data_IF_934329334060
#
_entry.id   IF_934329334060
#
_cell.length_a   1.000
_cell.length_b   1.000
_cell.length_c   1.000
_cell.angle_alpha   90.00
_cell.angle_beta   90.00
_cell.angle_gamma   90.00
#
_symmetry.space_group_name_H-M   'P 1'
#
loop_
_entity.id
_entity.type
_entity.pdbx_description
1 polymer ?
#
# COMPACT_ATOMS: atom_id res chain seq x y z
N UNK A 1 -21.64 34.86 37.40
CA UNK A 1 -22.43 33.65 36.61
C UNK A 1 -22.32 33.63 35.20
N UNK A 2 -23.22 34.71 34.56
CA UNK A 2 -22.79 34.76 32.96
C UNK A 2 -21.65 34.81 32.63
N UNK A 3 -20.50 35.86 32.90
CA UNK A 3 -18.89 35.90 32.57
C UNK A 3 -18.34 34.05 32.68
N UNK A 4 -18.74 33.47 33.97
CA UNK A 4 -18.09 32.09 34.05
C UNK A 4 -18.63 30.86 32.75
N UNK A 5 -19.70 30.78 32.59
CA UNK A 5 -20.39 30.10 31.66
C UNK A 5 -19.98 30.62 30.01
N UNK A 6 -19.76 31.79 29.41
CA UNK A 6 -19.07 32.32 28.40
C UNK A 6 -17.48 31.42 28.58
N UNK A 7 -16.81 31.63 29.31
CA UNK A 7 -15.37 31.04 29.43
C UNK A 7 -15.29 29.79 29.57
N UNK A 8 -16.35 28.57 29.75
CA UNK A 8 -16.58 27.69 29.88
C UNK A 8 -16.90 26.98 28.50
N UNK A 9 -17.42 27.74 27.75
CA UNK A 9 -18.53 27.43 26.64
C UNK A 9 -17.00 27.57 25.36
N UNK A 10 -16.15 28.47 26.53
CA UNK A 10 -15.03 29.31 24.69
C UNK A 10 -13.59 27.81 24.75
N UNK A 11 -13.80 27.53 26.17
CA UNK A 11 -12.77 26.44 26.49
C UNK A 11 -13.47 25.20 25.96
N UNK A 12 -14.56 24.96 25.84
CA UNK A 12 -15.54 23.92 25.24
C UNK A 12 -15.44 23.68 23.77
N UNK A 13 -15.74 24.61 23.22
CA UNK A 13 -15.25 24.99 21.92
C UNK A 13 -14.09 24.62 21.39
N UNK A 14 -13.14 25.66 21.75
CA UNK A 14 -11.48 25.41 21.35
C UNK A 14 -11.08 23.59 21.95
N UNK A 15 -11.25 22.85 22.80
CA UNK A 15 -11.52 21.21 23.14
C UNK A 15 -11.55 20.63 22.20
N UNK A 16 -12.98 21.27 21.43
CA UNK A 16 -13.73 20.02 20.29
C UNK A 16 -13.17 20.51 19.15
N UNK A 17 -12.72 21.73 18.82
CA UNK A 17 -11.56 22.24 17.69
C UNK A 17 -10.29 21.55 17.67
N UNK A 18 -9.83 21.65 19.20
CA UNK A 18 -8.57 20.62 18.97
C UNK A 18 -8.76 19.10 18.71
N UNK A 19 -9.30 18.77 19.48
CA UNK A 19 -9.59 17.08 19.33
C UNK A 19 -10.10 16.90 17.89
N UNK A 20 -10.86 17.61 17.12
CA UNK A 20 -11.31 17.12 15.74
C UNK A 20 -10.04 17.44 15.04
N UNK A 21 -9.63 18.48 15.52
CA UNK A 21 -8.24 18.73 14.38
C UNK A 21 -7.00 17.88 14.48
N UNK A 22 -7.01 16.31 16.21
CA UNK A 22 -6.12 15.68 15.89
C UNK A 22 -6.84 14.68 15.48
N UNK A 23 -8.45 14.45 15.27
CA UNK A 23 -8.53 12.98 14.87
C UNK A 23 -8.32 13.48 13.39
N UNK A 24 -8.37 14.64 12.59
CA UNK A 24 -8.46 14.86 11.00
C UNK A 24 -7.00 14.95 10.65
N UNK A 25 -6.14 15.48 11.38
CA UNK A 25 -4.54 15.36 11.30
C UNK A 25 -3.60 13.95 11.77
N UNK A 26 -4.90 12.68 12.17
CA UNK A 26 -3.80 11.39 12.92
C UNK A 26 -3.32 10.97 11.58
N UNK A 27 -2.30 10.90 12.22
CA UNK A 27 -1.07 10.39 11.28
C UNK A 27 -1.53 8.73 11.10
N UNK A 28 -2.13 8.58 9.94
CA UNK A 28 -1.98 6.93 9.85
C UNK A 28 -0.87 6.26 9.80
N UNK A 29 -0.81 5.28 11.04
CA UNK A 29 0.40 4.52 11.26
C UNK A 29 1.13 4.03 10.34
N UNK A 30 2.45 4.32 10.16
CA UNK A 30 2.99 3.72 8.40
C UNK A 30 3.39 2.01 9.01
N UNK A 31 2.95 1.49 7.97
CA UNK A 31 2.83 -0.22 7.72
C UNK A 31 4.09 -0.57 8.24
N UNK A 32 5.13 0.29 8.13
CA UNK A 32 6.44 -0.29 8.66
C UNK A 32 6.38 -0.77 10.15
N UNK A 33 5.73 -0.60 11.21
CA UNK A 33 5.44 -0.75 12.59
C UNK A 33 4.49 -1.77 12.27
N UNK A 34 3.38 -1.86 11.44
CA UNK A 34 2.69 -3.42 11.58
C UNK A 34 2.78 -4.34 11.29
N UNK A 35 2.58 -5.57 11.41
CA UNK A 35 3.03 -7.09 10.92
C UNK A 35 2.26 -7.42 10.33
N UNK A 36 3.14 -7.75 8.78
CA UNK A 36 2.24 -8.84 7.53
C UNK A 36 0.98 -9.78 8.31
N UNK A 37 0.35 -9.52 7.58
CA UNK A 37 -0.95 -10.64 8.02
C UNK A 37 -0.33 -12.01 7.06
N UNK A 38 0.23 -12.06 5.82
CA UNK A 38 0.19 -12.86 4.81
C UNK A 38 2.03 -12.18 4.24
N UNK A 39 2.77 -13.46 4.06
CA UNK A 39 4.05 -13.21 3.29
C UNK A 39 4.28 -14.10 2.08
N UNK A 40 4.46 -13.65 1.09
CA UNK A 40 4.37 -14.08 -0.38
C UNK A 40 4.69 -13.18 -1.36
N UNK A 41 5.39 -14.05 -2.77
CA UNK A 41 6.00 -13.76 -3.60
C UNK A 41 5.19 -13.20 -4.47
N UNK A 42 5.99 -11.97 -5.27
CA UNK A 42 5.18 -11.74 -6.40
C UNK A 42 4.41 -12.23 -7.22
N UNK A 43 5.34 -13.33 -7.78
CA UNK A 43 4.61 -14.50 -8.67
C UNK A 43 3.49 -14.92 -8.07
N UNK A 44 4.08 -15.70 -6.86
CA UNK A 44 2.49 -16.56 -6.40
C UNK A 44 0.99 -15.71 -5.73
N UNK A 45 1.56 -14.61 -6.20
CA UNK A 45 0.58 -13.71 -5.45
C UNK A 45 -0.49 -13.55 -6.69
N UNK A 46 0.53 -13.17 -8.08
CA UNK A 46 -0.28 -12.76 -9.41
C UNK A 46 -1.15 -14.25 -9.46
N UNK A 47 -0.35 -15.48 -9.50
CA UNK A 47 -0.67 -17.07 -9.83
C UNK A 47 -2.22 -17.23 -9.06
N UNK A 48 -2.04 -16.43 -7.63
CA UNK A 48 -3.77 -16.64 -6.53
C UNK A 48 -4.48 -16.47 -7.39
N UNK A 49 -4.24 -14.92 -7.95
CA UNK A 49 -5.23 -14.05 -8.35
C UNK A 49 -6.06 -14.75 -10.02
N UNK A 50 -5.04 -15.28 -10.79
CA UNK A 50 -5.03 -15.62 -11.87
C UNK A 50 -6.11 -16.79 -12.42
N UNK A 51 -5.43 -18.03 -11.20
CA UNK A 51 -6.09 -19.24 -10.98
C UNK A 51 -7.72 -18.82 -10.41
N UNK A 52 -7.56 -17.91 -8.84
CA UNK A 52 -9.45 -18.34 -8.76
C UNK A 52 -9.13 -16.53 -7.77
N UNK A 53 -9.45 -15.78 -8.85
CA UNK A 53 -9.54 -14.21 -8.06
C UNK A 53 -10.44 -13.91 -6.70
N UNK A 54 -11.17 -14.78 -6.99
CA UNK A 54 -12.29 -14.75 -5.71
C UNK A 54 -11.99 -15.26 -4.91
N UNK A 55 -11.35 -16.39 -4.37
CA UNK A 55 -10.66 -17.39 -3.08
C UNK A 55 -9.78 -16.21 -3.05
N UNK A 56 -8.64 -15.50 -3.84
CA UNK A 56 -7.58 -14.58 -3.27
C UNK A 56 -8.24 -13.58 -2.86
N UNK A 57 -9.55 -12.61 -3.56
CA UNK A 57 -9.90 -11.68 -3.22
C UNK A 57 -10.33 -12.23 -1.51
N UNK A 58 -11.23 -13.46 -1.15
CA UNK A 58 -11.19 -13.27 0.38
C UNK A 58 -10.00 -13.28 1.38
N UNK A 59 -8.71 -14.20 0.88
CA UNK A 59 -7.83 -13.99 1.01
C UNK A 59 -6.90 -12.76 1.74
N UNK A 60 -6.64 -12.26 0.57
CA UNK A 60 -6.05 -11.23 0.63
C UNK A 60 -6.38 -9.19 0.32
N UNK A 61 -7.05 -9.29 0.05
CA UNK A 61 -7.98 -7.92 0.30
C UNK A 61 -8.16 -7.41 1.05
N UNK A 62 -7.77 -5.91 1.33
CA UNK A 62 -7.56 -5.66 2.32
C UNK A 62 -6.47 -5.74 3.58
N UNK A 63 -5.53 -6.60 3.45
CA UNK A 63 -4.83 -7.03 3.95
C UNK A 63 -3.06 -6.65 3.93
N UNK A 64 -2.67 -6.37 4.21
CA UNK A 64 -1.48 -6.09 5.16
C UNK A 64 -0.19 -7.30 4.47
N UNK A 65 0.16 -7.31 3.12
CA UNK A 65 0.58 -8.30 2.62
C UNK A 65 2.21 -7.95 2.42
N UNK A 66 3.16 -8.82 3.04
CA UNK A 66 4.67 -8.48 2.71
C UNK A 66 5.18 -9.54 1.00
N UNK A 67 5.29 -8.71 0.43
CA UNK A 67 5.32 -9.38 -1.23
C UNK A 67 7.43 -9.15 -1.44
N UNK A 68 7.12 -10.53 -1.79
CA UNK A 68 8.63 -10.83 -2.53
C UNK A 68 9.10 -10.37 -4.11
N UNK A 69 9.90 -9.94 -4.51
CA UNK A 69 9.84 -10.03 -6.28
C UNK A 69 10.84 -9.11 -6.58
N UNK A 70 10.90 -9.74 -7.76
CA UNK A 70 12.09 -8.59 -8.79
C UNK A 70 11.27 -7.41 -9.49
N UNK A 71 11.83 -6.45 -9.39
CA UNK A 71 11.26 -5.27 -9.92
C UNK A 71 11.20 -5.29 -11.66
N UNK A 72 10.10 -4.72 -12.08
CA UNK A 72 9.82 -5.13 -13.50
C UNK A 72 10.20 -3.30 -13.59
N UNK A 73 9.43 -2.72 -13.14
CA UNK A 73 9.32 -1.12 -13.65
C UNK A 73 9.45 -0.52 -12.67
N UNK A 74 9.94 1.05 -12.59
CA UNK A 74 10.01 2.08 -11.87
C UNK A 74 9.43 2.85 -12.00
N UNK A 75 8.25 3.26 -11.79
CA UNK A 75 7.40 4.74 -11.98
C UNK A 75 7.81 5.93 -11.02
N UNK A 76 8.67 6.86 -11.40
CA UNK A 76 9.45 7.74 -10.25
C UNK A 76 8.22 8.70 -10.33
N UNK A 77 7.12 9.51 -11.04
CA UNK A 77 6.53 10.47 -11.54
C UNK A 77 5.23 10.04 -10.68
N UNK A 78 4.58 8.33 -10.66
CA UNK A 78 3.70 8.28 -9.92
C UNK A 78 3.96 7.11 -8.58
N UNK A 79 5.49 7.16 -7.87
CA UNK A 79 5.89 6.68 -7.04
C UNK A 79 5.23 5.33 -7.20
N UNK A 80 5.32 4.58 -8.53
CA UNK A 80 4.90 2.96 -8.27
C UNK A 80 6.08 1.90 -9.37
N UNK A 81 5.70 0.68 -7.86
CA UNK A 81 7.01 -0.40 -8.71
C UNK A 81 5.75 -1.49 -8.51
N UNK A 82 6.12 -1.95 -10.17
CA UNK A 82 5.93 -2.84 -10.56
C UNK A 82 6.58 -4.07 -9.97
N UNK A 83 6.55 -5.65 -9.52
CA UNK A 83 6.88 -6.47 -9.29
C UNK A 83 6.43 -7.62 -10.11
N UNK A 84 7.37 -8.66 -10.20
CA UNK A 84 6.56 -9.92 -11.14
C UNK A 84 8.19 -10.42 -11.61
N UNK A 85 7.49 -11.79 -12.56
CA UNK A 85 8.78 -11.95 -13.00
C UNK A 85 9.27 -11.36 -14.66
N UNK A 86 10.27 -11.55 -14.93
CA UNK A 86 10.70 -10.35 -15.34
C UNK A 86 10.37 -10.36 -17.13
N UNK A 87 9.47 -11.90 -17.92
CA UNK A 87 9.19 -12.15 -18.93
C UNK A 87 7.68 -12.45 -18.96
N UNK A 88 6.88 -12.36 -17.74
CA UNK A 88 5.77 -12.10 -17.68
C UNK A 88 4.79 -11.01 -17.63
N UNK A 89 3.65 -10.59 -18.60
CA UNK A 89 3.09 -9.47 -18.37
C UNK A 89 2.12 -8.85 -17.21
N UNK A 90 2.10 -9.66 -16.62
CA UNK A 90 1.23 -9.79 -15.26
C UNK A 90 2.38 -9.16 -14.21
N UNK A 91 1.67 -7.87 -13.41
CA UNK A 91 2.97 -7.37 -12.10
C UNK A 91 1.47 -7.22 -10.55
N UNK A 92 2.68 -6.80 -9.78
CA UNK A 92 2.40 -6.62 -8.33
C UNK A 92 2.27 -4.67 -8.65
N UNK A 93 1.33 -4.45 -8.36
CA UNK A 93 1.51 -2.57 -8.51
C UNK A 93 1.63 -2.24 -7.14
N UNK A 94 2.83 -1.33 -6.74
CA UNK A 94 3.20 -1.26 -5.81
C UNK A 94 3.12 0.41 -5.38
N UNK A 95 1.92 1.38 -5.03
CA UNK A 95 1.78 2.71 -4.87
C UNK A 95 2.64 2.86 -3.10
N UNK A 96 3.88 3.22 -3.59
CA UNK A 96 4.66 3.68 -2.32
C UNK A 96 4.26 5.29 -1.56
N UNK A 97 4.34 5.04 -0.08
CA UNK A 97 4.34 5.95 0.22
C UNK A 97 4.97 6.98 0.23
N UNK A 98 4.63 8.00 0.37
CA UNK A 98 5.28 9.36 0.27
C UNK A 98 6.35 9.54 0.62
N UNK A 99 6.74 9.42 2.07
CA UNK A 99 7.58 8.90 3.63
C UNK A 99 8.24 8.33 2.59
N UNK A 100 8.50 7.29 1.71
CA UNK A 100 9.32 6.92 1.04
C UNK A 100 9.97 6.75 -0.56
N UNK A 101 9.05 8.14 -1.05
CA UNK A 101 9.45 7.70 -2.15
C UNK A 101 11.22 8.44 -2.49
N UNK A 102 11.84 8.68 -1.81
CA UNK A 102 13.26 8.67 -2.49
C UNK A 102 13.99 7.55 -2.59
N UNK A 103 13.48 6.73 -1.40
CA UNK A 103 14.39 5.23 -1.59
C UNK A 103 13.86 4.87 -2.82
N UNK A 104 12.67 5.26 -3.67
CA UNK A 104 12.71 4.45 -5.00
C UNK A 104 13.77 4.90 -6.19
N UNK A 105 14.31 5.67 -5.79
CA UNK A 105 15.42 6.35 -6.76
C UNK A 105 16.59 5.51 -6.84
N UNK A 106 16.75 4.61 -5.53
CA UNK A 106 17.94 3.79 -5.76
C UNK A 106 17.46 2.69 -6.05
N UNK A 107 16.26 2.12 -6.55
CA UNK A 107 16.18 0.99 -7.37
C UNK A 107 15.70 0.73 -8.73
N UNK A 108 16.74 -0.53 -9.02
CA UNK A 108 16.64 -0.20 -10.84
C UNK A 108 15.81 -1.74 -10.91
N UNK A 109 15.45 -1.71 -12.26
CA UNK A 109 14.79 -2.99 -12.67
C UNK A 109 15.48 -4.25 -12.34
N UNK A 110 15.27 -5.10 -12.46
CA UNK A 110 16.09 -6.33 -11.85
C UNK A 110 16.19 -6.95 -10.50
N UNK A 111 16.42 -5.66 -9.80
CA UNK A 111 16.52 -6.21 -8.55
C UNK A 111 15.88 -6.89 -7.71
N UNK A 112 16.00 -8.04 -6.93
CA UNK A 112 14.84 -8.54 -5.55
C UNK A 112 14.71 -7.40 -4.67
N UNK A 113 13.30 -7.03 -4.28
CA UNK A 113 13.43 -6.42 -2.97
C UNK A 113 11.88 -6.99 -2.25
N UNK A 114 11.61 -6.49 -1.22
CA UNK A 114 10.68 -6.85 -0.19
C UNK A 114 9.90 -6.01 -0.30
N UNK A 115 8.56 -5.33 -0.23
CA UNK A 115 7.48 -4.78 0.28
C UNK A 115 6.41 -4.94 1.06
N UNK A 116 5.98 -4.42 1.77
CA UNK A 116 4.80 -4.28 2.63
C UNK A 116 4.33 -3.48 2.84
N UNK A 117 2.76 -3.97 1.50
CA UNK A 117 1.69 -3.17 1.67
C UNK A 117 0.57 -3.73 1.57
N UNK A 118 -0.41 -2.76 1.75
CA UNK A 118 -2.09 -2.64 1.78
C UNK A 118 -2.60 -3.75 0.33
N UNK A 119 -3.36 -4.61 0.33
CA UNK A 119 -3.86 -5.27 -0.81
C UNK A 119 -5.12 -4.74 -1.33
N UNK A 120 -5.52 -3.87 -2.46
CA UNK A 120 -6.56 -3.07 -2.50
C UNK A 120 -7.27 -3.75 -3.93
N UNK A 121 -7.41 -4.50 -4.46
CA UNK A 121 -7.55 -5.00 -5.79
C UNK A 121 -6.52 -5.98 -6.80
N UNK A 122 -7.46 -6.29 -7.61
CA UNK A 122 -7.44 -7.07 -8.89
C UNK A 122 -7.70 -6.37 -9.80
N UNK A 123 -6.36 -6.42 -11.07
CA UNK A 123 -7.20 -5.96 -12.67
C UNK A 123 -6.79 -7.01 -13.41
N UNK A 124 -7.93 -7.48 -13.68
CA UNK A 124 -7.92 -9.03 -14.44
C UNK A 124 -7.82 -7.84 -16.09
N UNK A 125 -6.85 -8.94 -17.24
CA UNK A 125 -6.29 -8.52 -18.29
C UNK A 125 -8.05 -8.73 -19.22
N UNK A 126 -8.94 -7.76 -18.93
CA UNK A 126 -10.27 -7.78 -19.59
C UNK A 126 -10.23 -7.65 -21.02
N UNK A 127 -9.49 -7.57 -21.69
CA UNK A 127 -8.44 -7.37 -23.28
C UNK A 127 -8.59 -8.45 -23.59
N UNK A 128 -7.84 -9.53 -23.11
CA UNK A 128 -7.32 -11.03 -23.70
C UNK A 128 -6.48 -10.82 -24.66
N UNK A 129 -5.92 -9.49 -24.74
CA UNK A 129 -4.81 -9.23 -25.59
C UNK A 129 -3.21 -9.77 -24.92
N UNK A 130 -3.80 -10.25 -23.63
CA UNK A 130 -2.26 -10.50 -22.94
C UNK A 130 -1.50 -9.31 -22.69
N UNK A 131 -2.13 -8.93 -21.94
CA UNK A 131 -1.61 -7.57 -21.57
C UNK A 131 -1.41 -7.35 -19.75
N UNK A 132 -1.58 -8.80 -19.46
CA UNK A 132 -1.46 -8.86 -18.28
C UNK A 132 -2.40 -8.47 -16.88
N UNK A 133 -2.09 -8.96 -16.08
CA UNK A 133 -3.05 -8.88 -14.75
C UNK A 133 -2.67 -8.27 -13.74
N UNK A 134 -2.77 -7.31 -13.15
CA UNK A 134 -2.18 -6.29 -11.68
C UNK A 134 -2.68 -6.94 -10.86
N UNK A 135 -2.36 -6.79 -9.33
CA UNK A 135 -2.79 -6.68 -8.04
C UNK A 135 -2.41 -5.62 -7.73
N UNK A 136 -2.72 -5.20 -6.70
CA UNK A 136 -2.70 -3.46 -6.23
C UNK A 136 -2.30 -3.56 -4.87
N UNK A 137 -1.32 -2.83 -4.89
CA UNK A 137 -0.66 -2.75 -3.11
C UNK A 137 -0.82 -1.06 -3.02
N UNK A 138 -1.65 -0.73 -2.37
CA UNK A 138 -1.52 0.56 -1.64
C UNK A 138 -0.46 1.07 -0.23
N UNK A 139 -0.17 2.08 -0.29
CA UNK A 139 0.65 2.58 1.12
C UNK A 139 1.79 2.01 1.17
N UNK A 140 2.44 1.38 0.22
CA UNK A 140 3.65 0.39 0.33
C UNK A 140 4.44 0.80 0.75
N UNK A 141 5.51 0.04 1.77
CA UNK A 141 6.91 0.75 2.65
C UNK A 141 8.03 -0.51 2.24
N UNK A 142 9.16 0.02 2.45
CA UNK A 142 10.20 -0.74 1.99
C UNK A 142 10.33 -1.52 3.43
N UNK A 143 10.47 -3.06 3.19
CA UNK A 143 11.19 -3.66 4.60
C UNK A 143 12.35 -3.76 4.65
N UNK A 144 13.13 -2.84 5.39
CA UNK A 144 14.62 -3.05 5.83
C UNK A 144 15.32 -4.06 6.21
N UNK A 145 15.71 -5.00 4.95
CA UNK A 145 16.73 -5.97 6.08
C UNK A 145 17.76 -5.79 7.18
N UNK A 146 17.30 -5.97 8.09
CA UNK A 146 18.29 -5.90 9.12
C UNK A 146 19.37 -6.80 8.99
#
# INVERSE_FOLDING_TARGET
MKRIMIFLLVIAVLAAAFYGYKLYTGTVPSLTEVKADANITATGLIDAFEKDSASANKQYLGKILEVTGNVKSVEKESATISLGAAEGNSSVRCSIDSAFVKDIELLNPGSTITIKGNCTGFMPDETGLGLGADVVLNRCVFEKKK
#
